data_IF_468247249793
#
_entry.id   IF_468247249793
#
_cell.length_a   1.000
_cell.length_b   1.000
_cell.length_c   1.000
_cell.angle_alpha   90.00
_cell.angle_beta   90.00
_cell.angle_gamma   90.00
#
_symmetry.space_group_name_H-M   'P 1'
#
loop_
_entity.id
_entity.type
_entity.pdbx_description
1 polymer ?
#
# COMPACT_ATOMS: atom_id res chain seq x y z
N UNK A 1 -16.83 -31.18 -1.11
CA UNK A 1 -18.03 -30.64 -1.28
C UNK A 1 -19.01 -30.43 0.11
N UNK A 2 -18.78 -29.28 0.57
CA UNK A 2 -19.57 -28.70 1.60
C UNK A 2 -20.62 -28.14 1.68
N UNK A 3 -21.61 -28.52 2.21
CA UNK A 3 -22.97 -27.92 2.01
C UNK A 3 -23.11 -26.73 3.24
N UNK A 4 -23.49 -25.50 2.56
CA UNK A 4 -23.41 -24.29 3.00
C UNK A 4 -24.88 -23.63 3.19
N UNK A 5 -25.66 -23.52 4.28
CA UNK A 5 -26.95 -22.74 4.16
C UNK A 5 -26.94 -21.34 3.93
N UNK A 6 -27.92 -20.89 3.01
CA UNK A 6 -28.22 -19.74 2.09
C UNK A 6 -29.31 -18.79 3.25
N UNK A 7 -28.94 -17.92 3.52
CA UNK A 7 -30.20 -16.81 4.00
C UNK A 7 -31.47 -16.31 3.34
N UNK A 8 -32.40 -17.53 3.57
CA UNK A 8 -33.72 -17.28 2.72
C UNK A 8 -34.01 -19.25 2.85
N UNK A 9 -33.22 -20.00 2.95
CA UNK A 9 -33.67 -21.32 2.97
C UNK A 9 -33.28 -22.16 1.98
N UNK A 10 -32.31 -23.21 1.88
CA UNK A 10 -31.57 -23.92 0.71
C UNK A 10 -30.42 -23.92 1.14
N UNK A 11 -29.60 -25.25 0.36
CA UNK A 11 -28.53 -25.44 0.94
C UNK A 11 -27.91 -25.31 -0.86
N UNK A 12 -26.57 -24.97 -0.50
CA UNK A 12 -25.68 -25.12 -1.73
C UNK A 12 -24.23 -25.87 -2.06
N UNK A 13 -24.19 -26.39 -2.58
CA UNK A 13 -23.05 -27.10 -3.16
C UNK A 13 -22.22 -26.51 -3.11
N UNK A 14 -20.65 -26.30 -2.12
CA UNK A 14 -19.47 -25.32 -2.55
C UNK A 14 -18.36 -26.53 -3.49
N UNK A 15 -17.79 -25.46 -3.86
CA UNK A 15 -16.49 -26.09 -4.65
C UNK A 15 -15.55 -26.15 -3.71
N UNK A 16 -14.75 -28.05 -3.50
CA UNK A 16 -13.65 -27.47 -2.21
C UNK A 16 -12.35 -26.62 -3.36
N UNK A 17 -12.18 -26.92 -4.15
CA UNK A 17 -11.02 -26.03 -4.52
C UNK A 17 -10.84 -24.52 -4.30
N UNK A 18 -11.86 -24.00 -3.77
CA UNK A 18 -12.17 -22.58 -3.38
C UNK A 18 -12.20 -22.54 -2.08
N UNK A 19 -12.87 -23.49 -1.36
CA UNK A 19 -13.40 -23.01 0.05
C UNK A 19 -12.83 -24.18 0.67
N UNK A 20 -12.10 -25.31 0.19
CA UNK A 20 -11.26 -26.68 1.51
C UNK A 20 -10.44 -26.23 0.98
N UNK A 21 -9.24 -25.07 0.74
CA UNK A 21 -7.78 -25.01 0.48
C UNK A 21 -7.16 -24.87 2.32
N UNK A 22 -6.34 -25.00 2.24
CA UNK A 22 -5.15 -24.71 3.62
C UNK A 22 -5.14 -23.13 3.50
N UNK A 23 -5.63 -22.73 4.73
CA UNK A 23 -5.40 -20.82 4.76
C UNK A 23 -3.70 -20.57 4.75
N UNK A 24 -3.27 -20.06 3.42
CA UNK A 24 -1.81 -19.32 3.47
C UNK A 24 -1.96 -17.93 3.52
N UNK A 25 -1.50 -18.03 4.79
CA UNK A 25 -1.80 -16.26 6.00
C UNK A 25 -0.64 -16.09 5.13
N UNK A 26 0.97 -16.05 5.31
CA UNK A 26 2.32 -14.98 4.13
C UNK A 26 1.47 -14.54 3.26
N UNK A 27 0.63 -15.31 2.46
CA UNK A 27 0.46 -14.46 1.00
C UNK A 27 -1.05 -13.53 1.18
N UNK A 28 -2.02 -14.18 2.17
CA UNK A 28 -3.08 -13.10 2.31
C UNK A 28 -2.35 -11.67 3.06
N UNK A 29 -1.28 -11.92 4.01
CA UNK A 29 -0.69 -11.05 4.63
C UNK A 29 -0.13 -9.95 3.44
N UNK A 30 0.72 -10.49 2.65
CA UNK A 30 1.25 -9.98 1.56
C UNK A 30 0.20 -9.05 0.49
N UNK A 31 -1.25 -9.56 -0.13
CA UNK A 31 -1.58 -9.10 -1.10
C UNK A 31 -2.79 -7.72 -0.29
N UNK A 32 -2.78 -8.19 1.11
CA UNK A 32 -3.87 -6.97 2.17
C UNK A 32 -2.85 -6.00 2.15
N UNK A 33 -1.56 -6.07 2.39
CA UNK A 33 -0.14 -4.73 2.36
C UNK A 33 -0.30 -4.29 1.13
N UNK A 34 -0.08 -4.73 0.05
CA UNK A 34 -0.31 -4.64 -1.26
C UNK A 34 -1.86 -3.81 -1.63
N UNK A 35 -2.25 -3.88 -1.72
CA UNK A 35 -3.87 -3.43 -1.20
C UNK A 35 -3.79 -1.88 -0.72
N UNK A 36 -3.17 -2.10 0.62
CA UNK A 36 -2.74 -0.97 1.48
C UNK A 36 -2.39 0.14 0.71
N UNK A 37 -1.11 -0.09 0.26
CA UNK A 37 -0.22 0.57 -0.42
C UNK A 37 -0.60 1.24 -1.53
N UNK A 38 -1.19 0.63 -2.47
CA UNK A 38 -1.79 1.18 -3.49
C UNK A 38 -2.69 1.78 -3.26
N UNK A 39 -3.54 2.11 -2.27
CA UNK A 39 -4.35 3.34 -1.82
C UNK A 39 -3.66 4.68 -1.66
N UNK A 40 -2.16 4.57 -1.71
CA UNK A 40 -1.99 5.69 -0.99
C UNK A 40 -1.56 7.15 -2.36
N UNK A 41 -2.22 7.86 -2.22
CA UNK A 41 -2.24 8.68 -3.17
C UNK A 41 -0.75 9.16 -3.49
N UNK A 42 0.23 9.81 -2.74
CA UNK A 42 1.49 9.97 -2.38
C UNK A 42 2.03 11.58 -2.78
N UNK A 43 1.11 12.68 -2.87
CA UNK A 43 0.78 13.64 -2.74
C UNK A 43 1.87 14.40 -1.95
N UNK A 44 2.68 13.77 -1.26
CA UNK A 44 3.57 14.48 -0.60
C UNK A 44 5.08 15.18 -1.55
N UNK A 45 5.17 16.89 -1.14
CA UNK A 45 6.57 17.49 -2.05
C UNK A 45 7.23 18.27 -0.92
N UNK A 46 8.44 18.52 -1.02
CA UNK A 46 9.18 19.10 0.16
C UNK A 46 10.30 20.10 -0.61
N UNK A 47 10.67 21.23 -0.74
CA UNK A 47 11.55 21.82 -1.41
C UNK A 47 12.57 21.55 -1.40
N UNK A 48 13.74 21.20 -2.00
CA UNK A 48 15.03 21.28 -2.19
C UNK A 48 15.93 22.49 -2.12
N UNK A 49 16.99 22.87 -1.20
CA UNK A 49 17.85 23.64 -1.28
C UNK A 49 17.99 24.49 -2.97
N UNK A 50 17.54 23.68 -3.79
CA UNK A 50 17.85 24.50 -5.18
C UNK A 50 16.46 24.85 -5.60
N UNK A 51 14.96 24.37 -4.76
CA UNK A 51 13.73 24.84 -5.01
C UNK A 51 13.44 26.00 -4.17
N UNK A 52 14.31 26.58 -3.12
CA UNK A 52 14.25 28.04 -2.40
C UNK A 52 14.46 28.75 -3.14
N UNK A 53 13.75 29.94 -3.36
CA UNK A 53 13.59 31.28 -3.34
C UNK A 53 14.36 32.16 -2.69
N UNK A 54 15.64 32.17 -2.33
CA UNK A 54 16.69 33.06 -1.45
C UNK A 54 17.99 32.62 -0.99
N UNK A 55 18.05 31.18 -1.60
CA UNK A 55 19.66 30.64 -1.41
C UNK A 55 20.59 30.36 -2.41
N UNK A 56 21.57 31.42 -2.46
CA UNK A 56 22.89 31.10 -3.23
C UNK A 56 23.44 32.78 -3.40
N UNK A 57 23.63 33.45 -2.86
CA UNK A 57 24.75 34.67 -2.26
C UNK A 57 25.53 34.46 -1.35
N UNK A 58 26.30 33.82 -1.06
CA UNK A 58 28.05 33.40 -0.25
C UNK A 58 27.55 35.01 0.49
N UNK A 59 27.00 35.02 1.91
CA UNK A 59 27.17 36.11 2.65
C UNK A 59 28.32 36.73 3.46
N UNK A 60 29.44 36.10 2.64
CA UNK A 60 30.92 36.23 3.38
C UNK A 60 31.94 36.89 2.35
N UNK A 61 32.14 37.77 2.01
CA UNK A 61 33.10 38.29 1.13
C UNK A 61 34.45 37.10 1.42
N UNK A 62 34.85 36.53 0.67
CA UNK A 62 36.21 35.51 0.96
C UNK A 62 37.09 36.57 1.14
N UNK A 63 37.76 37.34 1.93
CA UNK A 63 39.04 37.55 2.09
C UNK A 63 39.94 36.32 2.28
N UNK A 64 40.54 36.04 1.63
CA UNK A 64 41.91 35.32 1.69
C UNK A 64 42.72 35.65 0.62
N UNK A 65 43.90 36.29 0.95
CA UNK A 65 45.03 36.48 0.35
C UNK A 65 45.56 37.95 -0.38
#
# INVERSE_FOLDING_TARGET
MADAPILGGGTLQLDDAVFGVEFNGPLVHQNVRHELNARRQGTSSTKTRGLVSGGGRSARDGRSG
#
